data_IF_913151509503
#
_entry.id   IF_913151509503
#
_cell.length_a   1.000
_cell.length_b   1.000
_cell.length_c   1.000
_cell.angle_alpha   90.00
_cell.angle_beta   90.00
_cell.angle_gamma   90.00
#
_symmetry.space_group_name_H-M   'P 1'
#
loop_
_entity.id
_entity.type
_entity.pdbx_description
1 polymer ?
#
# COMPACT_ATOMS: atom_id res chain seq x y z
N UNK A 1 14.25 4.58 -13.11
CA UNK A 1 14.10 3.62 -12.80
C UNK A 1 12.77 3.42 -11.92
N UNK A 2 12.14 2.72 -11.93
CA UNK A 2 10.16 2.77 -11.74
C UNK A 2 9.99 3.23 -10.29
N UNK A 3 10.70 3.35 -9.23
CA UNK A 3 10.65 3.22 -7.73
C UNK A 3 10.00 4.61 -7.56
N UNK A 4 10.76 5.77 -7.47
CA UNK A 4 10.08 7.08 -7.18
C UNK A 4 9.02 7.36 -7.82
N UNK A 5 8.98 7.48 -9.41
CA UNK A 5 7.57 7.98 -10.18
C UNK A 5 6.12 6.44 -9.91
N UNK A 6 6.85 5.66 -9.79
CA UNK A 6 5.57 4.46 -8.76
C UNK A 6 4.91 5.12 -7.74
N UNK A 7 6.01 4.90 -6.61
CA UNK A 7 5.18 5.49 -5.41
C UNK A 7 4.53 6.80 -5.58
N UNK A 8 5.22 7.88 -6.42
CA UNK A 8 4.18 9.08 -6.74
C UNK A 8 2.93 8.58 -7.13
N UNK A 9 3.27 7.58 -8.19
CA UNK A 9 1.97 7.26 -8.79
C UNK A 9 0.57 6.93 -7.67
N UNK A 10 1.47 5.68 -7.22
CA UNK A 10 0.67 5.35 -5.84
C UNK A 10 -0.05 6.27 -4.56
N UNK A 11 0.72 7.39 -4.30
CA UNK A 11 0.28 8.53 -3.72
C UNK A 11 -0.71 8.96 -4.16
N UNK A 12 -0.65 9.35 -5.35
CA UNK A 12 -1.71 10.51 -6.10
C UNK A 12 -3.08 9.57 -6.15
N UNK A 13 -3.22 8.17 -6.35
CA UNK A 13 -4.00 7.43 -6.13
C UNK A 13 -4.40 7.10 -4.66
N UNK A 14 -3.72 7.15 -3.63
CA UNK A 14 -4.30 7.20 -2.36
C UNK A 14 -4.80 8.34 -1.66
N UNK A 15 -4.30 9.42 -2.53
CA UNK A 15 -5.27 10.83 -2.76
C UNK A 15 -6.65 10.69 -3.19
N UNK A 16 -6.77 10.27 -4.33
CA UNK A 16 -8.20 10.25 -5.49
C UNK A 16 -9.01 9.08 -4.25
N UNK A 17 -8.72 8.52 -3.19
CA UNK A 17 -9.45 7.22 -2.74
C UNK A 17 -9.22 7.59 -1.30
N UNK A 18 -8.83 8.60 -1.11
CA UNK A 18 -8.87 9.55 0.55
C UNK A 18 -9.77 9.15 1.61
N UNK A 19 -11.02 9.28 1.51
CA UNK A 19 -12.56 9.23 2.07
C UNK A 19 -12.49 7.26 1.66
N UNK A 20 -12.19 6.71 1.27
CA UNK A 20 -12.33 5.84 0.60
C UNK A 20 -11.55 4.62 1.61
N UNK A 21 -10.41 5.41 2.21
CA UNK A 21 -9.06 4.35 2.06
C UNK A 21 -9.53 4.64 4.22
N UNK A 22 -10.34 5.87 4.40
CA UNK A 22 -10.40 6.36 5.79
C UNK A 22 -11.70 5.86 6.19
N UNK A 23 -12.85 5.13 5.51
CA UNK A 23 -13.78 4.68 5.42
C UNK A 23 -13.46 3.36 5.57
N UNK A 24 -12.37 3.02 5.75
CA UNK A 24 -12.18 1.43 5.41
C UNK A 24 -11.48 0.90 6.01
N UNK A 25 -10.77 1.80 7.19
CA UNK A 25 -9.31 2.26 7.65
C UNK A 25 -8.17 1.46 7.27
N UNK A 26 -7.95 1.98 5.89
CA UNK A 26 -7.12 1.44 5.51
C UNK A 26 -5.53 2.14 5.12
N UNK A 27 -4.18 2.38 5.15
CA UNK A 27 -3.46 3.17 5.65
C UNK A 27 -2.38 2.45 4.36
N UNK A 28 -2.25 3.23 3.32
CA UNK A 28 -0.92 3.42 1.95
C UNK A 28 0.48 3.97 2.85
N UNK A 29 1.35 2.53 3.12
CA UNK A 29 3.30 2.26 3.34
C UNK A 29 3.93 2.60 2.21
N UNK A 30 4.26 4.03 2.06
CA UNK A 30 5.13 3.96 0.53
C UNK A 30 7.15 3.38 1.32
N UNK A 31 7.46 2.65 0.56
CA UNK A 31 8.70 1.88 0.93
C UNK A 31 9.41 1.83 -0.29
N UNK A 32 10.94 1.96 -0.01
CA UNK A 32 11.76 1.76 -1.26
C UNK A 32 12.55 0.59 -0.43
N UNK A 33 12.56 -0.17 -1.96
CA UNK A 33 12.81 -1.61 -2.23
C UNK A 33 14.44 -1.76 -2.67
N UNK A 34 15.46 -2.33 -2.29
CA UNK A 34 14.97 -3.35 -1.05
C UNK A 34 15.31 -2.84 0.35
N UNK A 35 15.51 -0.81 0.41
CA UNK A 35 16.17 -0.79 1.84
C UNK A 35 15.04 -0.95 2.91
N UNK A 36 13.42 -0.72 2.78
CA UNK A 36 12.69 -1.00 3.77
C UNK A 36 12.43 0.30 4.25
N UNK A 37 13.10 1.62 3.26
CA UNK A 37 12.83 2.87 4.00
C UNK A 37 11.87 3.92 3.55
N UNK A 38 11.72 5.25 4.01
CA UNK A 38 10.70 6.02 3.43
C UNK A 38 11.48 6.93 2.40
N UNK A 39 10.54 6.73 0.74
CA UNK A 39 10.84 7.77 0.44
C UNK A 39 11.48 8.93 0.52
N UNK A 40 12.63 8.97 -0.20
CA UNK A 40 13.29 10.36 0.49
C UNK A 40 12.74 11.36 -1.29
N UNK A 41 12.81 12.81 -0.62
CA UNK A 41 12.44 13.77 -2.28
C UNK A 41 11.60 13.56 -2.65
N UNK A 42 9.75 13.24 -2.25
CA UNK A 42 8.57 12.63 -2.47
C UNK A 42 7.77 14.43 -2.11
N UNK A 43 7.23 14.96 -2.32
CA UNK A 43 6.20 15.54 -2.29
C UNK A 43 5.50 15.87 -0.52
N UNK A 44 6.11 16.75 0.09
CA UNK A 44 5.32 16.40 1.55
C UNK A 44 3.95 16.60 1.72
N UNK A 45 2.95 17.17 0.55
CA UNK A 45 1.75 17.14 0.48
C UNK A 45 1.31 15.84 0.10
N UNK A 46 1.59 15.03 -0.23
CA UNK A 46 1.43 13.69 -0.51
C UNK A 46 1.42 12.89 0.56
N UNK A 47 2.55 12.90 1.21
CA UNK A 47 3.07 12.28 2.67
C UNK A 47 2.52 12.24 3.37
N UNK A 48 1.47 13.92 4.27
CA UNK A 48 0.98 14.32 4.81
C UNK A 48 -0.68 14.07 5.12
N UNK A 49 -1.09 13.10 4.86
CA UNK A 49 -2.23 12.29 4.78
C UNK A 49 -2.63 11.53 5.70
N UNK A 50 -3.99 11.39 6.40
CA UNK A 50 -4.24 10.52 7.40
C UNK A 50 -4.57 9.23 6.71
N UNK A 51 -4.65 9.11 5.38
CA UNK A 51 -4.30 8.08 4.57
C UNK A 51 -2.96 6.86 4.75
N UNK A 52 -1.80 7.67 4.72
CA UNK A 52 -0.47 7.77 4.61
C UNK A 52 0.42 7.96 5.82
N UNK A 53 0.92 6.64 5.81
CA UNK A 53 2.15 6.13 7.11
C UNK A 53 3.60 5.91 6.30
N UNK A 54 4.51 6.87 7.21
CA UNK A 54 6.05 6.41 7.13
C UNK A 54 6.14 5.13 7.48
N UNK A 55 6.85 4.34 6.90
CA UNK A 55 7.63 2.94 7.66
C UNK A 55 8.71 3.77 8.96
N UNK A 56 8.58 3.22 9.95
CA UNK A 56 9.14 3.67 11.35
C UNK A 56 9.30 2.29 11.67
N UNK A 57 10.48 2.65 12.46
CA UNK A 57 11.86 1.22 13.17
C UNK A 57 12.47 0.67 11.82
N UNK A 58 13.05 -0.45 12.48
CA UNK A 58 14.13 -0.90 11.82
C UNK A 58 13.82 -2.81 10.84
N UNK A 59 12.36 -3.15 11.51
CA UNK A 59 11.54 -4.08 10.94
C UNK A 59 11.14 -4.32 9.40
N UNK A 60 11.44 -3.07 8.62
CA UNK A 60 10.37 -2.77 7.47
C UNK A 60 11.23 -3.47 6.35
N UNK A 61 12.41 -3.59 6.46
CA UNK A 61 13.29 -4.36 5.66
C UNK A 61 12.98 -5.78 5.17
N UNK A 62 12.56 -6.62 6.61
CA UNK A 62 12.10 -7.66 6.41
C UNK A 62 10.82 -8.09 5.81
N UNK A 63 9.81 -7.53 6.39
CA UNK A 63 8.86 -7.26 5.88
C UNK A 63 8.73 -6.77 4.50
N UNK A 64 9.91 -6.15 3.78
CA UNK A 64 9.27 -5.62 2.12
C UNK A 64 9.95 -6.70 1.45
N UNK A 65 11.13 -7.99 2.16
CA UNK A 65 11.86 -8.63 1.13
C UNK A 65 10.87 -10.00 1.41
N UNK A 66 10.08 -10.46 2.30
CA UNK A 66 8.85 -11.39 2.72
C UNK A 66 8.35 -10.98 1.57
N UNK A 67 7.68 -9.64 1.67
CA UNK A 67 6.59 -9.53 0.53
C UNK A 67 7.05 -9.56 -1.10
N UNK A 68 8.32 -8.94 -1.36
CA UNK A 68 8.41 -9.40 -2.74
C UNK A 68 9.04 -10.58 -2.77
N UNK A 69 9.30 -11.59 -1.99
CA UNK A 69 9.52 -12.84 -2.57
C UNK A 69 8.11 -13.53 -2.70
N UNK A 70 6.99 -13.04 -1.84
CA UNK A 70 5.89 -13.66 -2.47
C UNK A 70 5.09 -12.79 -3.74
N UNK A 71 5.57 -11.87 -3.97
CA UNK A 71 4.90 -11.17 -4.93
C UNK A 71 5.74 -11.63 -6.68
N UNK A 72 6.98 -12.06 -6.03
CA UNK A 72 7.68 -12.93 -6.93
C UNK A 72 7.74 -14.29 -7.52
N UNK A 73 7.23 -14.98 -6.21
CA UNK A 73 6.71 -15.82 -6.72
C UNK A 73 5.49 -16.30 -7.68
N UNK A 74 4.57 -15.45 -7.58
CA UNK A 74 2.94 -14.70 -8.05
C UNK A 74 3.51 -14.37 -9.70
N UNK A 75 5.05 -14.25 -9.95
CA UNK A 75 4.75 -13.64 -11.08
C UNK A 75 5.06 -12.12 -11.21
N UNK A 76 5.04 -11.34 -10.29
CA UNK A 76 5.25 -10.08 -10.41
C UNK A 76 6.77 -9.23 -10.55
N UNK A 77 6.63 -8.55 -11.18
CA UNK A 77 8.15 -7.94 -11.73
C UNK A 77 8.33 -6.72 -10.57
N UNK A 78 9.41 -7.18 -9.32
CA UNK A 78 9.11 -5.68 -8.30
C UNK A 78 9.90 -4.98 -8.71
N UNK A 79 11.27 -4.57 -9.40
CA UNK A 79 11.28 -4.27 -9.57
C UNK A 79 11.50 -3.14 -10.89
N UNK A 80 10.58 -3.86 -11.96
CA UNK A 80 9.68 -3.17 -12.69
C UNK A 80 8.33 -2.47 -12.05
N UNK A 81 7.69 -2.93 -11.81
CA UNK A 81 6.22 -3.21 -11.21
C UNK A 81 6.18 -2.21 -9.78
N UNK A 82 6.72 -2.60 -9.33
CA UNK A 82 6.95 -2.32 -7.85
C UNK A 82 5.66 -3.16 -7.12
N UNK A 83 5.62 -2.62 -5.63
CA UNK A 83 3.94 -3.53 -4.92
C UNK A 83 3.80 -2.34 -3.78
N UNK A 84 2.61 -2.41 -3.39
CA UNK A 84 1.97 -1.80 -2.32
C UNK A 84 1.50 -2.62 -1.52
N UNK A 85 2.00 -2.24 0.09
CA UNK A 85 1.91 -2.92 1.24
C UNK A 85 0.38 -2.05 1.55
N UNK A 86 -0.59 -2.02 1.85
CA UNK A 86 -1.85 -2.01 2.95
C UNK A 86 -1.98 -2.58 3.75
N UNK A 87 -1.98 -1.53 5.18
CA UNK A 87 -2.33 -1.81 6.13
C UNK A 87 -3.64 -1.50 7.15
N UNK A 88 -4.14 -2.36 7.34
CA UNK A 88 -5.46 -1.72 8.59
C UNK A 88 -4.49 -0.88 9.54
N UNK A 89 -5.46 0.25 10.28
CA UNK A 89 -4.69 0.66 11.70
C UNK A 89 -4.91 0.09 12.47
N UNK A 90 -5.73 -1.28 12.62
CA UNK A 90 -5.55 -2.11 13.82
C UNK A 90 -3.99 -3.00 13.33
N UNK A 91 -3.37 -2.59 12.52
CA UNK A 91 -1.88 -2.73 12.63
C UNK A 91 -1.48 -4.32 11.47
N UNK A 92 -3.12 -4.81 11.09
CA UNK A 92 -3.26 -6.25 10.19
C UNK A 92 -3.19 -5.90 8.62
N UNK A 93 -2.70 -7.13 8.48
CA UNK A 93 -2.14 -6.77 6.54
C UNK A 93 -3.98 -7.06 5.86
N UNK A 94 -4.28 -6.09 5.43
CA UNK A 94 -5.92 -6.29 5.07
C UNK A 94 -6.22 -6.69 3.80
N UNK A 95 -4.87 -6.87 2.48
CA UNK A 95 -5.13 -7.70 1.38
C UNK A 95 -3.57 -7.33 0.68
N UNK A 96 -3.24 -8.58 0.49
CA UNK A 96 -1.78 -8.94 -0.45
C UNK A 96 -2.17 -8.69 -2.17
N UNK A 97 -2.64 -7.75 -2.81
CA UNK A 97 -2.95 -7.47 -4.42
C UNK A 97 -1.45 -7.21 -4.85
N UNK A 98 -1.74 -8.04 -6.33
CA UNK A 98 -0.13 -7.72 -7.05
C UNK A 98 -0.60 -6.23 -7.57
N UNK A 99 0.69 -5.46 -7.82
CA UNK A 99 0.46 -4.14 -8.08
C UNK A 99 0.08 -2.91 -7.22
N UNK A 100 0.17 -2.08 -7.82
CA UNK A 100 -0.75 -0.87 -6.92
C UNK A 100 -1.39 -0.84 -7.64
N UNK A 101 -2.79 -1.62 -7.09
CA UNK A 101 -4.01 -1.48 -7.57
C UNK A 101 -5.01 -0.95 -6.25
N UNK A 102 -5.19 -0.10 -6.10
CA UNK A 102 -5.46 0.99 -4.55
C UNK A 102 -7.20 0.65 -5.03
N UNK A 103 -7.90 1.56 -6.74
CA UNK A 103 -8.89 1.60 -6.88
C UNK A 103 -9.60 0.43 -7.29
N UNK A 104 -9.05 -0.64 -7.20
CA UNK A 104 -9.60 -1.63 -7.20
C UNK A 104 -10.06 -2.77 -6.04
N UNK A 105 -8.96 -2.45 -5.05
CA UNK A 105 -9.18 -3.26 -3.74
C UNK A 105 -9.69 -2.63 -2.86
N UNK A 106 -10.18 -0.78 -3.23
CA UNK A 106 -11.11 0.02 -2.28
C UNK A 106 -12.19 -0.51 -2.83
N UNK A 107 -12.65 -0.57 -4.03
CA UNK A 107 -13.72 -1.20 -4.79
C UNK A 107 -14.40 -3.09 -4.29
N UNK A 108 -13.39 -3.39 -4.08
CA UNK A 108 -13.72 -4.92 -3.59
C UNK A 108 -13.81 -4.57 -2.39
N UNK A 109 -13.26 -3.75 -1.46
CA UNK A 109 -14.01 -3.86 0.15
C UNK A 109 -15.04 -3.24 -0.35
N UNK A 110 -15.46 -2.42 -0.73
CA UNK A 110 -16.70 -1.58 -0.99
C UNK A 110 -17.94 -2.79 -1.06
N UNK A 111 -17.49 -3.15 -2.40
CA UNK A 111 -18.54 -4.07 -2.90
C UNK A 111 -19.01 -5.40 -1.48
N UNK A 112 -17.91 -5.39 -1.02
CA UNK A 112 -18.50 -6.75 0.18
C UNK A 112 -18.94 -6.01 1.27
N UNK A 113 -18.51 -4.67 1.88
CA UNK A 113 -19.38 -4.13 3.02
C UNK A 113 -21.08 -3.89 2.40
N UNK A 114 -21.00 -3.63 0.69
CA UNK A 114 -22.26 -3.32 0.14
C UNK A 114 -23.28 -4.60 0.59
N UNK A 115 -22.76 -5.46 -0.02
CA UNK A 115 -23.11 -6.90 0.69
C UNK A 115 -23.71 -7.50 1.59
N UNK A 116 -23.18 -6.40 2.75
CA UNK A 116 -23.24 -7.04 4.39
C UNK A 116 -22.16 -8.06 5.06
N UNK A 117 -21.31 -8.14 3.98
CA UNK A 117 -20.21 -8.99 4.35
C UNK A 117 -19.40 -8.37 5.53
N UNK A 118 -18.90 -8.99 6.37
CA UNK A 118 -17.63 -8.86 7.56
C UNK A 118 -16.67 -7.94 6.69
N UNK A 119 -16.55 -7.17 6.74
CA UNK A 119 -14.76 -6.32 5.80
C UNK A 119 -13.98 -6.74 7.43
N UNK A 120 -13.93 -6.52 8.56
CA UNK A 120 -13.08 -6.46 9.83
C UNK A 120 -11.98 -7.82 9.47
N UNK A 121 -12.15 -8.76 8.64
CA UNK A 121 -11.30 -9.84 8.68
C UNK A 121 -11.00 -10.22 7.37
N UNK A 122 -10.98 -9.24 5.83
CA UNK A 122 -10.47 -9.64 4.60
C UNK A 122 -9.42 -9.09 5.20
#
# INVERSE_FOLDING_TARGET
VGGKDRVRSALEDARDLEEDLERNDLVVVPVVYPQGTAPLGLDLELLERDCVALPAGGAWRSVVSDEAEEASSQGVDVEEEGFCIVLKKNGRIGQRTKGIYLGRMVGEVTQRREAGMDVSNI
#
